data_IF_574355165057
#
_entry.id   IF_574355165057
#
_cell.length_a   1.000
_cell.length_b   1.000
_cell.length_c   1.000
_cell.angle_alpha   90.00
_cell.angle_beta   90.00
_cell.angle_gamma   90.00
#
_symmetry.space_group_name_H-M   'P 1'
#
loop_
_entity.id
_entity.type
_entity.pdbx_description
1 polymer ?
#
# COMPACT_ATOMS: atom_id res chain seq x y z
N UNK A 1 5.51 4.68 15.43
CA UNK A 1 6.35 3.71 16.29
C UNK A 1 6.57 2.17 15.59
N UNK A 2 7.71 2.31 16.01
CA UNK A 2 8.78 1.14 15.96
C UNK A 2 8.10 -0.12 16.74
N UNK A 3 7.58 -1.29 15.87
CA UNK A 3 6.89 -2.82 16.25
C UNK A 3 7.83 -2.85 17.73
N UNK A 4 7.47 -2.89 18.59
CA UNK A 4 7.66 -3.50 19.90
C UNK A 4 8.19 -5.45 19.80
N UNK A 5 9.28 -5.36 18.83
CA UNK A 5 9.68 -7.09 18.54
C UNK A 5 9.92 -7.76 20.01
N UNK A 6 8.88 -8.41 20.14
CA UNK A 6 9.30 -9.32 21.54
C UNK A 6 10.71 -10.56 20.95
N UNK A 7 11.18 -10.75 22.28
CA UNK A 7 12.72 -11.62 22.42
C UNK A 7 12.45 -12.50 20.83
N UNK A 8 11.54 -13.08 21.15
CA UNK A 8 11.19 -14.24 19.78
C UNK A 8 11.57 -13.54 18.49
N UNK A 9 10.94 -12.56 17.80
CA UNK A 9 11.03 -12.29 17.17
C UNK A 9 12.50 -11.42 16.37
N UNK A 10 13.54 -11.27 17.62
CA UNK A 10 14.84 -10.96 17.74
C UNK A 10 15.76 -12.43 17.18
N UNK A 11 15.03 -13.07 17.59
CA UNK A 11 15.96 -14.94 16.87
C UNK A 11 15.39 -14.62 15.37
N UNK A 12 14.95 -14.54 14.84
CA UNK A 12 14.64 -14.76 13.45
C UNK A 12 14.93 -13.15 12.70
N UNK A 13 15.61 -12.08 13.26
CA UNK A 13 15.83 -10.94 12.98
C UNK A 13 17.60 -11.89 11.52
N UNK A 14 17.87 -12.18 11.84
CA UNK A 14 18.77 -12.36 10.85
C UNK A 14 18.57 -13.25 9.50
N UNK A 15 17.64 -14.03 9.90
CA UNK A 15 16.91 -14.56 8.46
C UNK A 15 16.34 -13.90 7.49
N UNK A 16 14.93 -12.91 8.39
CA UNK A 16 14.41 -11.73 7.58
C UNK A 16 15.28 -10.95 7.07
N UNK A 17 16.22 -10.58 7.66
CA UNK A 17 16.87 -9.19 7.17
C UNK A 17 17.76 -10.22 5.54
N UNK A 18 18.15 -11.08 5.67
CA UNK A 18 18.52 -11.75 4.34
C UNK A 18 17.18 -12.22 3.13
N UNK A 19 15.97 -12.58 3.88
CA UNK A 19 15.12 -12.72 3.03
C UNK A 19 14.10 -11.74 2.47
N UNK A 20 14.06 -10.44 3.22
CA UNK A 20 13.34 -9.09 3.08
C UNK A 20 13.90 -8.41 1.67
N UNK A 21 15.25 -8.56 1.15
CA UNK A 21 15.63 -7.93 0.52
C UNK A 21 14.99 -8.85 -0.77
N UNK A 22 15.50 -9.78 -1.28
CA UNK A 22 15.20 -11.16 -2.35
C UNK A 22 13.22 -10.99 -2.38
N UNK A 23 12.49 -11.06 -1.07
CA UNK A 23 11.23 -10.89 -1.29
C UNK A 23 11.01 -9.42 -2.12
N UNK A 24 11.31 -8.53 -1.37
CA UNK A 24 11.06 -6.78 -2.05
C UNK A 24 11.61 -6.74 -3.66
N UNK A 25 12.59 -7.51 -4.20
CA UNK A 25 12.79 -7.94 -5.45
C UNK A 25 12.24 -8.18 -6.34
N UNK A 26 11.23 -9.33 -5.83
CA UNK A 26 10.59 -10.58 -6.68
C UNK A 26 9.28 -9.45 -6.80
N UNK A 27 8.46 -8.46 -5.36
CA UNK A 27 6.98 -8.00 -5.75
C UNK A 27 7.18 -6.99 -6.41
N UNK A 28 8.79 -5.97 -6.24
CA UNK A 28 9.18 -5.04 -7.07
C UNK A 28 9.00 -5.34 -8.42
N UNK A 29 9.55 -6.55 -9.52
CA UNK A 29 9.68 -7.34 -10.44
C UNK A 29 8.09 -6.94 -10.88
N UNK A 30 7.63 -7.80 -10.13
CA UNK A 30 5.86 -8.74 -10.44
C UNK A 30 5.52 -6.93 -10.52
N UNK A 31 5.07 -6.11 -9.70
CA UNK A 31 4.41 -5.08 -10.09
C UNK A 31 5.20 -4.16 -11.07
N UNK A 32 6.14 -4.21 -11.58
CA UNK A 32 7.21 -3.34 -12.61
C UNK A 32 6.20 -4.23 -14.19
N UNK A 33 5.34 -5.52 -14.25
CA UNK A 33 5.09 -6.10 -15.20
C UNK A 33 3.64 -5.32 -15.33
N UNK A 34 3.13 -4.95 -14.14
CA UNK A 34 1.79 -4.49 -14.58
C UNK A 34 1.57 -2.66 -14.33
N UNK A 35 2.91 -2.22 -14.35
CA UNK A 35 3.24 -0.58 -13.78
C UNK A 35 2.33 -0.46 -12.81
N UNK A 36 2.21 -0.98 -11.80
CA UNK A 36 1.84 -0.59 -10.19
C UNK A 36 2.88 -0.08 -9.08
N UNK A 37 2.12 0.36 -8.84
CA UNK A 37 3.19 0.64 -6.94
C UNK A 37 2.60 -0.11 -5.94
N UNK A 38 3.32 -0.46 -5.40
CA UNK A 38 3.08 -1.02 -3.82
C UNK A 38 1.89 -1.03 -3.11
N UNK A 39 1.58 0.51 -2.69
CA UNK A 39 0.09 0.83 -2.35
C UNK A 39 -1.22 1.45 -2.83
N UNK A 40 -0.77 1.06 -4.79
CA UNK A 40 -1.89 0.37 -5.22
C UNK A 40 -2.87 -0.51 -5.01
N UNK A 41 -2.44 -1.63 -4.27
CA UNK A 41 -2.87 -2.75 -4.09
C UNK A 41 -3.96 -2.46 -2.84
N UNK A 42 -3.66 -0.98 -2.08
CA UNK A 42 -4.46 -1.50 -0.80
C UNK A 42 -5.84 -1.09 -1.11
N UNK A 43 -6.82 -1.47 -0.66
CA UNK A 43 -8.25 -1.67 -1.02
C UNK A 43 -9.29 -0.76 0.07
N UNK A 44 -9.71 0.26 -0.34
CA UNK A 44 -10.42 0.98 0.39
C UNK A 44 -11.30 0.59 0.91
N UNK A 45 -12.10 -0.48 0.19
CA UNK A 45 -13.49 -1.16 0.55
C UNK A 45 -12.89 -2.12 1.71
N UNK A 46 -11.58 -2.70 1.74
CA UNK A 46 -11.16 -3.49 2.78
C UNK A 46 -10.58 -2.95 3.96
N UNK A 47 -9.84 -1.73 4.11
CA UNK A 47 -9.66 -0.96 4.94
C UNK A 47 -9.81 0.43 5.16
N UNK A 48 -10.83 0.85 5.65
CA UNK A 48 -11.63 2.14 5.50
C UNK A 48 -10.33 3.21 5.88
N UNK A 49 -9.93 2.99 6.63
CA UNK A 49 -8.36 4.44 7.20
C UNK A 49 -7.77 4.40 6.11
N UNK A 50 -7.65 3.54 4.59
CA UNK A 50 -7.15 3.32 3.60
C UNK A 50 -7.99 4.43 2.49
N UNK A 51 -9.18 4.42 2.60
CA UNK A 51 -10.40 4.91 2.10
C UNK A 51 -10.05 6.57 2.28
N UNK A 52 -10.12 6.97 4.05
CA UNK A 52 -10.05 8.33 4.41
C UNK A 52 -8.71 8.74 4.24
N UNK A 53 -7.39 8.04 3.96
CA UNK A 53 -6.35 8.60 3.69
C UNK A 53 -6.40 8.75 1.98
N UNK A 54 -7.27 8.17 1.19
CA UNK A 54 -6.93 8.94 -0.22
C UNK A 54 -8.21 9.54 -0.48
N UNK A 55 -9.24 10.28 0.45
CA UNK A 55 -10.14 10.95 0.78
C UNK A 55 -9.14 12.91 0.79
N UNK A 56 -8.16 12.43 1.51
CA UNK A 56 -7.23 13.35 2.30
C UNK A 56 -6.09 14.29 1.42
N UNK A 57 -5.81 12.63 0.01
CA UNK A 57 -4.93 13.43 -1.06
C UNK A 57 -5.19 14.22 -2.01
N UNK A 58 -4.14 14.80 -2.56
CA UNK A 58 -4.82 15.74 -4.10
C UNK A 58 -5.04 14.94 -4.70
N UNK A 59 -6.04 15.77 -5.20
CA UNK A 59 -6.76 14.78 -6.71
C UNK A 59 -6.01 14.54 -7.88
N UNK A 60 -5.28 15.02 -7.59
CA UNK A 60 -3.64 14.81 -9.48
C UNK A 60 -3.08 13.17 -8.97
N UNK A 61 -2.85 12.98 -7.36
CA UNK A 61 -2.22 11.78 -6.90
C UNK A 61 -3.02 11.06 -7.34
N UNK A 62 -4.43 11.00 -6.76
CA UNK A 62 -5.69 9.94 -7.39
C UNK A 62 -5.95 9.43 -8.37
N UNK A 63 -6.12 10.57 -9.59
CA UNK A 63 -6.37 10.61 -10.78
C UNK A 63 -4.75 9.60 -11.12
N UNK A 64 -3.97 9.75 -10.86
CA UNK A 64 -2.60 8.86 -11.15
C UNK A 64 -2.25 7.40 -10.54
N UNK A 65 -3.29 7.38 -9.41
CA UNK A 65 -3.91 6.09 -8.93
C UNK A 65 -4.44 5.50 -10.03
N UNK A 66 -5.49 5.70 -9.93
CA UNK A 66 -6.83 5.40 -11.29
C UNK A 66 -5.84 4.97 -12.13
N UNK A 67 -5.24 5.47 -12.82
CA UNK A 67 -4.74 5.48 -14.31
C UNK A 67 -4.30 4.26 -13.83
N UNK A 68 -3.23 4.14 -13.05
CA UNK A 68 -2.55 2.82 -13.21
C UNK A 68 -3.11 1.83 -12.84
N UNK A 69 -4.27 1.71 -12.16
CA UNK A 69 -4.89 0.45 -11.73
C UNK A 69 -6.13 -0.07 -13.05
N UNK A 70 -6.63 0.88 -13.74
CA UNK A 70 -6.68 0.64 -15.06
C UNK A 70 -6.39 0.28 -15.95
N UNK A 71 -4.66 0.84 -15.83
CA UNK A 71 -4.36 0.00 -16.92
C UNK A 71 -3.75 -1.19 -16.45
N UNK A 72 -3.48 -1.54 -15.19
CA UNK A 72 -3.31 -3.28 -14.68
C UNK A 72 -4.38 -3.91 -14.77
N UNK A 73 -5.54 -3.59 -14.71
CA UNK A 73 -6.59 -4.50 -15.23
C UNK A 73 -6.74 -4.74 -16.56
N UNK A 74 -6.44 -3.97 -17.56
CA UNK A 74 -6.51 -3.99 -19.08
C UNK A 74 -5.62 -4.98 -19.23
N UNK A 75 -4.04 -4.67 -19.08
CA UNK A 75 -2.83 -5.41 -18.67
C UNK A 75 -3.35 -7.04 -18.66
N UNK A 76 -3.83 -7.07 -17.38
CA UNK A 76 -4.28 -8.69 -16.71
C UNK A 76 -5.70 -9.13 -17.62
N UNK A 77 -6.55 -8.36 -18.18
CA UNK A 77 -7.30 -8.97 -18.75
C UNK A 77 -6.93 -9.65 -20.36
N UNK A 78 -6.16 -8.83 -20.61
CA UNK A 78 -4.99 -8.94 -22.07
C UNK A 78 -4.10 -10.47 -21.94
N UNK A 79 -4.16 -10.69 -20.60
CA UNK A 79 -2.77 -11.34 -20.56
C UNK A 79 -1.31 -11.61 -20.46
N UNK A 80 -1.43 -10.18 -21.00
CA UNK A 80 -0.03 -9.50 -21.39
C UNK A 80 1.00 -8.66 -20.47
N UNK A 81 2.08 -8.38 -20.24
CA UNK A 81 2.61 -7.18 -19.52
C UNK A 81 2.99 -6.18 -20.15
N UNK A 82 3.28 -5.15 -19.63
CA UNK A 82 3.89 -3.77 -19.93
C UNK A 82 5.36 -4.11 -20.49
N UNK A 83 5.56 -3.68 -21.89
CA UNK A 83 6.79 -3.58 -22.31
C UNK A 83 8.08 -3.42 -22.12
N UNK A 84 9.17 -3.93 -21.89
CA UNK A 84 10.53 -3.98 -21.14
C UNK A 84 11.26 -2.74 -20.96
N UNK A 85 11.10 -1.70 -22.14
CA UNK A 85 11.20 -0.74 -21.47
C UNK A 85 10.25 0.84 -20.72
N UNK A 86 9.05 -0.14 -20.89
CA UNK A 86 8.20 1.12 -20.04
C UNK A 86 8.26 0.44 -18.57
N UNK A 87 8.68 -0.92 -18.08
CA UNK A 87 8.79 -1.79 -17.17
C UNK A 87 9.75 -1.03 -16.34
N UNK A 88 11.26 -0.38 -17.07
CA UNK A 88 11.99 0.17 -16.61
C UNK A 88 12.22 1.21 -15.89
N UNK A 89 10.97 1.83 -16.31
CA UNK A 89 10.84 3.70 -15.92
C UNK A 89 10.01 3.36 -14.83
N UNK A 90 9.22 2.12 -14.02
CA UNK A 90 8.40 1.88 -13.28
C UNK A 90 9.29 2.00 -11.69
N UNK A 91 8.53 2.97 -11.25
CA UNK A 91 8.96 2.85 -9.85
C UNK A 91 8.02 2.43 -8.13
N UNK A 92 7.70 0.96 -8.43
CA UNK A 92 6.44 -0.11 -7.03
C UNK A 92 7.40 0.51 -6.19
N UNK A 93 8.15 1.07 -5.51
CA UNK A 93 8.83 1.18 -4.22
C UNK A 93 8.32 2.81 -3.93
N UNK A 94 8.05 3.78 -4.64
CA UNK A 94 7.53 5.17 -4.16
C UNK A 94 6.03 4.91 -3.67
N UNK A 95 6.19 5.13 -2.26
CA UNK A 95 5.02 5.35 -1.66
C UNK A 95 4.42 6.85 -1.58
N UNK A 96 3.58 7.01 -1.51
CA UNK A 96 2.76 8.16 -1.54
C UNK A 96 1.63 8.47 -1.03
N UNK A 97 1.20 6.74 -0.36
CA UNK A 97 -0.07 7.05 0.80
C UNK A 97 -0.08 6.43 2.17
N UNK A 98 1.50 6.35 2.45
CA UNK A 98 2.25 6.31 3.73
C UNK A 98 1.72 6.89 5.21
N UNK A 99 2.26 8.00 4.35
CA UNK A 99 2.58 8.97 5.71
C UNK A 99 1.05 9.40 5.79
N UNK A 100 0.17 9.81 4.92
CA UNK A 100 -1.23 9.65 4.91
C UNK A 100 -2.31 8.82 5.90
N UNK A 101 -1.93 7.37 5.56
CA UNK A 101 -2.70 6.49 6.66
C UNK A 101 -1.97 6.37 8.14
N UNK A 102 -0.39 6.73 8.20
CA UNK A 102 0.32 6.60 9.86
C UNK A 102 -0.87 7.62 10.04
N UNK A 103 -0.86 8.91 9.85
CA UNK A 103 -1.43 10.12 10.41
C UNK A 103 -2.78 9.39 10.77
N UNK A 104 -4.03 9.21 9.68
CA UNK A 104 -5.08 8.43 10.11
C UNK A 104 -5.20 7.65 10.74
N UNK A 105 -3.86 6.79 11.15
CA UNK A 105 -4.34 5.46 12.29
C UNK A 105 -4.03 6.28 13.54
N UNK A 106 -3.03 7.40 13.66
CA UNK A 106 -2.77 7.71 14.53
C UNK A 106 -3.92 8.78 15.69
N UNK A 107 -4.66 9.66 14.55
CA UNK A 107 -5.98 9.97 14.95
C UNK A 107 -6.67 8.98 15.13
N UNK A 108 -6.98 7.76 14.69
CA UNK A 108 -8.37 7.08 15.14
C UNK A 108 -7.53 5.98 16.88
N UNK A 109 -6.27 5.72 16.88
CA UNK A 109 -5.84 5.45 18.01
C UNK A 109 -6.10 6.97 19.43
N UNK A 110 -5.38 7.94 19.06
CA UNK A 110 -6.35 8.84 20.20
C UNK A 110 -7.64 9.06 20.33
N UNK A 111 -8.73 8.77 18.99
CA UNK A 111 -9.54 8.72 19.40
C UNK A 111 -10.50 7.89 20.62
N UNK A 112 -10.01 6.63 19.94
CA UNK A 112 -9.71 5.22 20.64
C UNK A 112 -9.40 5.50 22.21
N UNK A 113 -8.34 5.84 22.54
CA UNK A 113 -7.96 6.26 23.51
C UNK A 113 -8.66 7.40 24.60
N UNK A 114 -9.17 8.45 23.88
CA UNK A 114 -10.60 9.06 24.43
C UNK A 114 -11.18 8.50 24.81
N UNK A 115 -12.11 7.24 24.36
CA UNK A 115 -13.45 6.49 24.54
C UNK A 115 -14.21 6.87 23.36
N UNK A 116 -13.85 7.63 22.20
CA UNK A 116 -15.01 8.50 21.16
C UNK A 116 -15.11 7.09 20.12
N UNK A 117 -14.46 6.39 19.82
CA UNK A 117 -14.46 5.74 18.72
C UNK A 117 -13.65 6.10 17.41
N UNK A 118 -14.12 5.19 16.33
CA UNK A 118 -13.36 5.81 14.67
C UNK A 118 -14.70 6.63 14.29
N UNK A 119 -13.96 7.71 13.73
CA UNK A 119 -14.82 8.68 12.28
C UNK A 119 -15.94 8.11 11.93
N UNK A 120 -15.88 6.75 11.23
CA UNK A 120 -16.30 6.15 10.17
C UNK A 120 -16.39 4.73 10.53
N UNK A 121 -17.62 4.26 9.94
CA UNK A 121 -18.28 2.86 10.25
C UNK A 121 -18.22 2.01 8.98
N UNK A 122 -17.72 0.90 8.86
CA UNK A 122 -18.52 0.06 7.91
C UNK A 122 -19.89 -0.53 7.69
N UNK A 123 -20.31 -0.18 7.03
CA UNK A 123 -21.84 -0.63 6.68
C UNK A 123 -21.89 -2.05 6.59
N UNK A 124 -22.86 -2.96 7.31
CA UNK A 124 -23.24 -4.12 7.23
C UNK A 124 -24.20 -4.64 5.94
N UNK A 125 -23.31 -5.25 5.19
CA UNK A 125 -24.05 -5.78 4.02
C UNK A 125 -25.52 -6.62 4.40
#
# INVERSE_FOLDING_TARGET
>A
MAAKGGALAKLFDPLVRFLAPRYQAVVSQELRKYGMRYEDLYDPQLDLDVEEALKRMPQDVVDARNQRLKRAQDISMKHTELPKDMQQLQTPLNFYLRDTLELVKLENDERLALGTGKAFERHLP
#
